data_IF_292188542767
#
_entry.id   IF_292188542767
#
_cell.length_a   1.000
_cell.length_b   1.000
_cell.length_c   1.000
_cell.angle_alpha   90.00
_cell.angle_beta   90.00
_cell.angle_gamma   90.00
#
_symmetry.space_group_name_H-M   'P 1'
#
loop_
_entity.id
_entity.type
_entity.pdbx_description
1 polymer ?
#
# COMPACT_ATOMS: atom_id res chain seq x y z
N UNK A 1 -9.44 -49.27 41.18
CA UNK A 1 -8.20 -49.11 40.29
C UNK A 1 -7.78 -46.97 40.54
N UNK A 2 -5.95 -47.21 40.15
CA UNK A 2 -5.77 -46.10 40.34
C UNK A 2 -6.02 -45.19 39.67
N UNK A 3 -6.10 -43.99 39.46
CA UNK A 3 -6.17 -42.57 38.83
C UNK A 3 -5.17 -43.23 37.32
N UNK A 4 -3.88 -43.02 37.40
CA UNK A 4 -3.19 -43.63 36.42
C UNK A 4 -3.13 -44.40 35.98
N UNK A 5 -4.24 -45.45 36.39
CA UNK A 5 -4.27 -46.75 35.66
C UNK A 5 -5.05 -46.65 34.32
N UNK A 6 -6.30 -45.87 34.91
CA UNK A 6 -7.54 -45.66 33.97
C UNK A 6 -6.97 -44.44 33.46
N UNK A 7 -6.56 -43.59 33.29
CA UNK A 7 -5.52 -42.99 32.01
C UNK A 7 -4.83 -43.72 30.98
N UNK A 8 -4.08 -44.60 31.26
CA UNK A 8 -3.38 -45.28 30.74
C UNK A 8 -3.92 -45.81 30.06
N UNK A 9 -5.30 -47.08 30.51
CA UNK A 9 -6.37 -47.48 29.93
C UNK A 9 -6.79 -46.78 28.74
N UNK A 10 -7.90 -44.97 29.20
CA UNK A 10 -8.07 -44.74 28.24
C UNK A 10 -7.42 -44.37 26.80
N UNK A 11 -6.30 -44.22 27.31
CA UNK A 11 -5.06 -43.57 26.14
C UNK A 11 -4.91 -44.66 25.24
N UNK A 12 -4.57 -45.83 25.81
CA UNK A 12 -4.46 -47.30 25.38
C UNK A 12 -5.89 -47.55 24.41
N UNK A 13 -7.07 -47.30 24.76
CA UNK A 13 -8.10 -47.48 23.94
C UNK A 13 -8.49 -46.65 22.81
N UNK A 14 -7.81 -45.38 23.36
CA UNK A 14 -8.40 -44.77 22.24
C UNK A 14 -7.08 -44.88 20.92
N UNK A 15 -6.00 -45.06 21.36
CA UNK A 15 -4.84 -45.55 20.38
C UNK A 15 -5.58 -46.96 19.50
N UNK A 16 -6.09 -47.60 19.98
CA UNK A 16 -6.79 -48.98 19.35
C UNK A 16 -7.84 -48.30 18.30
N UNK A 17 -8.05 -47.42 18.65
CA UNK A 17 -9.43 -46.71 17.45
C UNK A 17 -8.67 -45.95 16.16
N UNK A 18 -7.09 -46.03 15.88
CA UNK A 18 -6.88 -45.77 14.76
C UNK A 18 -6.98 -44.20 14.69
N UNK A 19 -7.29 -43.19 13.76
CA UNK A 19 -6.75 -42.22 13.08
C UNK A 19 -7.43 -41.20 14.30
N UNK A 20 -9.11 -41.44 14.11
CA UNK A 20 -10.06 -40.70 15.35
C UNK A 20 -9.66 -40.72 16.35
N UNK A 21 -8.98 -42.15 17.35
CA UNK A 21 -8.46 -42.33 18.65
C UNK A 21 -6.84 -41.26 18.90
N UNK A 22 -6.04 -41.01 18.05
CA UNK A 22 -4.83 -40.58 17.65
C UNK A 22 -5.57 -39.08 18.12
N UNK A 23 -6.31 -38.53 17.68
CA UNK A 23 -6.68 -37.15 17.50
C UNK A 23 -7.18 -36.78 18.80
N UNK A 24 -8.13 -37.93 19.01
CA UNK A 24 -8.36 -37.61 20.73
C UNK A 24 -7.26 -37.29 21.56
N UNK A 25 -6.73 -38.30 21.56
CA UNK A 25 -5.66 -38.15 22.71
C UNK A 25 -4.65 -36.70 22.59
N UNK A 26 -4.48 -36.56 21.19
CA UNK A 26 -3.43 -35.35 20.40
C UNK A 26 -4.38 -33.84 21.10
N UNK A 27 -5.78 -34.07 21.43
CA UNK A 27 -6.88 -33.18 21.62
C UNK A 27 -6.81 -32.69 23.66
N UNK A 28 -6.87 -33.88 23.89
CA UNK A 28 -6.49 -33.99 25.50
C UNK A 28 -4.93 -33.54 26.16
N UNK A 29 -4.00 -33.89 24.86
CA UNK A 29 -2.89 -33.77 25.46
C UNK A 29 -2.25 -31.96 25.31
N UNK A 30 -3.12 -31.39 24.04
CA UNK A 30 -3.28 -30.17 23.52
C UNK A 30 -3.91 -29.07 24.84
N UNK A 31 -5.21 -29.29 25.60
CA UNK A 31 -5.82 -29.07 26.57
C UNK A 31 -5.15 -29.57 28.14
N UNK A 32 -4.66 -30.04 28.57
CA UNK A 32 -3.35 -30.46 29.37
C UNK A 32 -2.52 -29.50 29.44
N UNK A 33 -2.14 -29.45 28.20
CA UNK A 33 -0.87 -28.16 27.97
C UNK A 33 -0.74 -26.97 28.42
N UNK A 34 -2.71 -26.57 28.40
CA UNK A 34 -3.39 -25.08 28.17
C UNK A 34 -3.08 -25.05 29.47
N UNK A 35 -3.33 -25.78 30.30
CA UNK A 35 -3.30 -25.55 31.94
C UNK A 35 -2.55 -24.90 32.39
N UNK A 36 -2.23 -23.72 33.28
CA UNK A 36 -1.49 -23.00 33.68
C UNK A 36 -1.00 -23.16 35.05
N UNK A 37 -1.84 -24.56 35.65
CA UNK A 37 -1.59 -24.88 37.33
C UNK A 37 -3.06 -26.53 37.23
N UNK A 38 -2.30 -27.43 38.27
CA UNK A 38 -2.56 -28.65 38.38
C UNK A 38 -3.97 -28.46 38.77
N UNK A 39 -5.11 -29.10 38.18
CA UNK A 39 -6.50 -29.23 39.03
C UNK A 39 -6.30 -28.99 40.78
N UNK A 40 -7.34 -28.09 41.15
CA UNK A 40 -7.18 -28.27 42.65
C UNK A 40 -7.53 -29.73 43.33
N UNK A 41 -7.93 -30.56 42.76
CA UNK A 41 -7.82 -31.84 43.54
C UNK A 41 -6.79 -32.80 43.07
N UNK A 42 -5.93 -32.46 42.54
CA UNK A 42 -4.67 -33.11 42.64
C UNK A 42 -3.97 -33.18 43.75
N UNK A 43 -3.69 -34.52 44.26
CA UNK A 43 -3.31 -34.40 46.07
C UNK A 43 -1.76 -34.14 45.96
N UNK A 44 -0.76 -33.58 44.66
CA UNK A 44 0.49 -33.17 45.08
C UNK A 44 0.47 -32.29 44.14
N UNK A 45 0.26 -30.34 44.55
CA UNK A 45 0.39 -29.90 43.66
C UNK A 45 1.40 -29.48 43.00
N UNK A 46 2.27 -29.78 43.82
CA UNK A 46 4.13 -29.49 43.16
C UNK A 46 4.31 -30.42 42.33
N UNK A 47 4.20 -31.77 42.30
CA UNK A 47 4.55 -32.81 41.55
C UNK A 47 3.26 -32.82 40.56
N UNK A 48 2.22 -32.52 40.48
CA UNK A 48 1.64 -31.60 39.67
C UNK A 48 1.85 -30.91 38.59
N UNK A 49 2.44 -29.56 38.91
CA UNK A 49 3.18 -28.40 38.06
C UNK A 49 4.30 -29.18 37.61
N UNK A 50 4.87 -29.95 38.00
CA UNK A 50 6.22 -30.57 37.30
C UNK A 50 5.93 -31.11 36.10
N UNK A 51 4.77 -32.32 36.22
CA UNK A 51 4.52 -33.31 35.57
C UNK A 51 3.90 -32.40 34.51
N UNK A 52 3.01 -31.26 34.29
CA UNK A 52 2.83 -30.35 34.08
C UNK A 52 3.82 -30.03 32.62
N UNK A 53 4.92 -29.42 33.29
CA UNK A 53 6.45 -28.61 32.50
C UNK A 53 6.62 -30.19 31.99
N UNK A 54 6.80 -30.94 32.47
CA UNK A 54 7.08 -32.26 31.42
C UNK A 54 6.47 -32.75 30.42
N UNK A 55 5.17 -32.93 30.66
CA UNK A 55 3.97 -32.99 29.25
C UNK A 55 4.53 -32.22 28.18
N UNK A 56 4.52 -30.67 28.17
CA UNK A 56 4.33 -29.67 27.63
C UNK A 56 5.90 -29.45 26.82
N UNK A 57 6.99 -30.18 27.27
CA UNK A 57 8.37 -30.01 27.34
C UNK A 57 8.24 -31.47 26.15
N UNK A 58 7.91 -32.62 26.40
CA UNK A 58 7.70 -33.77 25.58
C UNK A 58 6.80 -33.24 24.63
N UNK A 59 5.71 -32.84 24.33
CA UNK A 59 4.73 -32.50 23.81
C UNK A 59 4.96 -31.29 22.47
N UNK A 60 5.90 -30.82 23.05
CA UNK A 60 6.87 -29.64 22.01
C UNK A 60 7.81 -30.85 21.51
N UNK A 61 8.62 -31.88 22.08
CA UNK A 61 9.82 -32.26 20.82
C UNK A 61 9.04 -33.32 20.27
N UNK A 62 8.18 -34.13 20.39
CA UNK A 62 7.22 -34.96 19.75
C UNK A 62 6.38 -34.10 18.91
N UNK A 63 6.30 -32.09 18.62
CA UNK A 63 5.84 -31.66 17.32
C UNK A 63 4.23 -32.12 17.66
N UNK A 64 3.60 -32.45 19.18
CA UNK A 64 1.95 -32.23 19.41
C UNK A 64 1.80 -30.97 19.61
N UNK A 65 2.76 -30.14 20.46
CA UNK A 65 2.34 -28.65 20.50
C UNK A 65 3.38 -27.56 19.10
N UNK A 66 3.07 -26.97 18.93
CA UNK A 66 3.92 -25.97 18.14
C UNK A 66 4.81 -24.74 19.15
N UNK A 67 6.38 -24.96 19.15
CA UNK A 67 6.97 -24.05 20.32
C UNK A 67 6.56 -22.74 19.68
N UNK A 68 6.13 -21.90 20.49
CA UNK A 68 5.35 -20.53 20.37
C UNK A 68 6.81 -19.60 19.84
N UNK A 69 7.89 -19.87 20.20
CA UNK A 69 8.81 -19.30 20.08
C UNK A 69 9.69 -19.50 18.78
N UNK A 70 9.57 -20.74 18.07
CA UNK A 70 9.84 -21.06 16.97
C UNK A 70 8.64 -20.27 16.09
N UNK A 71 7.47 -20.70 15.92
CA UNK A 71 6.59 -19.90 15.19
C UNK A 71 6.60 -18.98 15.11
N UNK A 72 6.97 -17.99 16.16
CA UNK A 72 6.95 -16.60 16.32
C UNK A 72 8.22 -15.92 15.17
N UNK A 73 9.62 -17.33 15.43
CA UNK A 73 10.72 -17.41 14.41
C UNK A 73 10.13 -16.86 12.97
N UNK A 74 9.39 -18.28 12.70
CA UNK A 74 9.74 -18.51 11.60
C UNK A 74 8.43 -17.29 10.72
N UNK A 75 7.05 -17.16 11.26
CA UNK A 75 6.68 -16.07 11.02
C UNK A 75 7.67 -14.73 11.19
N UNK A 76 7.75 -14.42 11.52
CA UNK A 76 9.25 -13.21 11.09
C UNK A 76 10.25 -13.40 9.73
N UNK A 77 10.66 -14.47 9.68
CA UNK A 77 11.43 -14.89 8.62
C UNK A 77 10.46 -14.73 7.40
N UNK A 78 9.25 -15.42 7.61
CA UNK A 78 8.31 -15.40 6.24
C UNK A 78 7.55 -13.82 6.09
N UNK A 79 7.60 -12.97 6.85
CA UNK A 79 7.00 -11.66 6.54
C UNK A 79 8.47 -10.83 6.11
N UNK A 80 9.52 -11.35 6.94
CA UNK A 80 10.88 -10.45 6.08
C UNK A 80 10.78 -10.46 4.31
N UNK A 81 11.03 -11.92 4.66
CA UNK A 81 10.53 -12.93 3.09
C UNK A 81 9.35 -11.91 2.16
N UNK A 82 8.93 -11.91 2.65
CA UNK A 82 7.58 -11.16 1.68
C UNK A 82 7.39 -9.96 1.22
N UNK A 83 8.11 -9.73 2.64
CA UNK A 83 8.73 -7.68 2.19
C UNK A 83 9.62 -7.57 1.38
N UNK A 84 11.13 -8.42 1.67
CA UNK A 84 12.37 -8.29 0.28
C UNK A 84 11.26 -8.75 -0.97
N UNK A 85 10.61 -9.71 -1.42
CA UNK A 85 10.03 -10.17 -2.95
C UNK A 85 8.93 -8.82 -2.74
N UNK A 86 8.10 -8.06 -2.17
CA UNK A 86 7.63 -6.75 -2.77
C UNK A 86 8.23 -5.78 -3.46
N UNK A 87 9.56 -5.51 -2.19
CA UNK A 87 10.07 -4.72 -3.01
C UNK A 87 10.73 -4.72 -3.75
N UNK A 88 11.05 -6.10 -4.03
CA UNK A 88 11.80 -6.41 -5.43
C UNK A 88 11.05 -6.84 -7.01
N UNK A 89 10.09 -7.19 -6.63
CA UNK A 89 8.42 -6.64 -7.58
C UNK A 89 7.70 -5.25 -8.08
N UNK A 90 8.37 -4.73 -6.65
CA UNK A 90 8.21 -3.07 -7.02
C UNK A 90 9.21 -2.22 -7.66
N UNK A 91 10.33 -2.99 -7.80
CA UNK A 91 11.46 -2.13 -8.50
C UNK A 91 12.07 -2.46 -9.91
N UNK A 92 11.17 -3.67 -10.33
CA UNK A 92 11.09 -4.80 -11.52
C UNK A 92 9.97 -3.88 -12.16
N UNK A 93 8.89 -3.34 -11.66
CA UNK A 93 7.75 -2.96 -11.90
C UNK A 93 8.11 -1.30 -12.59
N UNK A 94 8.66 -0.63 -11.70
CA UNK A 94 9.13 0.48 -12.05
C UNK A 94 10.20 0.64 -13.26
N UNK A 95 11.04 -0.42 -13.11
CA UNK A 95 11.89 0.02 -14.02
C UNK A 95 10.99 0.00 -15.51
N UNK A 96 10.38 -1.34 -15.62
CA UNK A 96 9.60 -1.23 -16.66
C UNK A 96 8.78 -0.30 -16.87
N UNK A 97 8.27 0.76 -16.43
CA UNK A 97 7.51 1.83 -16.43
C UNK A 97 8.68 3.04 -17.06
N UNK A 98 9.55 3.50 -15.94
CA UNK A 98 10.75 3.90 -16.34
C UNK A 98 10.91 3.29 -18.18
N UNK A 99 11.14 2.55 -18.78
CA UNK A 99 11.44 1.86 -20.25
C UNK A 99 10.66 2.43 -20.84
N UNK A 100 9.26 2.07 -20.43
CA UNK A 100 8.24 2.63 -21.48
C UNK A 100 7.66 4.38 -21.26
N UNK A 101 8.12 5.00 -20.71
CA UNK A 101 8.11 6.22 -20.44
C UNK A 101 9.14 6.50 -21.34
N UNK A 102 10.48 6.38 -21.31
CA UNK A 102 11.64 6.72 -21.93
C UNK A 102 11.28 6.32 -23.15
N UNK A 103 10.86 5.50 -23.70
CA UNK A 103 10.14 5.41 -25.28
C UNK A 103 9.14 6.05 -25.62
N UNK A 104 8.45 5.97 -24.75
CA UNK A 104 7.07 7.98 -25.16
C UNK A 104 7.56 8.58 -25.54
N UNK A 105 8.77 9.12 -24.85
CA UNK A 105 9.79 10.54 -24.76
C UNK A 105 10.15 10.55 -26.06
N UNK A 106 10.93 9.10 -26.67
CA UNK A 106 11.66 9.10 -27.50
C UNK A 106 11.08 9.12 -29.35
N UNK A 107 9.57 8.66 -28.87
CA UNK A 107 8.70 8.26 -29.98
C UNK A 107 8.94 9.55 -30.71
N UNK A 108 8.72 10.99 -29.61
CA UNK A 108 8.58 12.67 -30.26
C UNK A 108 7.82 12.69 -31.25
N UNK A 109 7.42 12.97 -32.23
CA UNK A 109 6.48 13.57 -33.27
C UNK A 109 5.90 12.85 -34.24
N UNK A 110 6.24 11.23 -34.15
CA UNK A 110 5.76 10.50 -34.75
C UNK A 110 4.49 9.61 -34.45
N UNK A 111 3.80 9.86 -33.31
CA UNK A 111 3.07 9.80 -32.83
C UNK A 111 1.75 11.06 -32.45
N UNK A 112 0.31 10.53 -32.83
CA UNK A 112 -0.64 11.81 -33.06
C UNK A 112 -0.49 12.33 -31.09
N UNK A 113 -0.52 13.69 -30.92
CA UNK A 113 -0.30 13.95 -29.81
C UNK A 113 -1.71 13.43 -28.64
N UNK A 114 -2.86 12.90 -29.72
CA UNK A 114 -4.19 12.61 -28.93
C UNK A 114 -3.40 11.04 -28.02
N UNK A 115 -2.83 10.18 -29.01
CA UNK A 115 -2.57 9.01 -28.40
C UNK A 115 -1.68 8.76 -27.73
N UNK A 116 -0.65 9.97 -27.30
CA UNK A 116 0.42 10.12 -26.59
C UNK A 116 0.22 10.58 -25.33
N UNK A 117 -1.02 11.25 -25.43
CA UNK A 117 -1.50 11.90 -24.04
C UNK A 117 -2.15 10.78 -23.51
N UNK A 118 -3.37 9.53 -23.72
CA UNK A 118 -3.64 8.57 -24.46
C UNK A 118 -2.78 7.55 -23.05
N UNK A 119 -1.31 7.80 -23.95
CA UNK A 119 -0.57 6.32 -23.48
C UNK A 119 0.16 7.00 -21.86
N UNK A 120 0.19 8.14 -21.78
CA UNK A 120 0.76 8.82 -20.69
C UNK A 120 -0.27 8.72 -19.66
N UNK A 121 -1.33 8.73 -19.62
CA UNK A 121 -2.39 8.78 -18.61
C UNK A 121 -2.46 7.17 -18.20
N UNK A 122 -2.29 5.88 -19.26
CA UNK A 122 -2.44 5.01 -18.92
C UNK A 122 -0.88 4.53 -17.77
N UNK A 123 0.44 5.10 -18.34
CA UNK A 123 1.69 5.23 -17.30
C UNK A 123 1.37 5.96 -15.99
N UNK A 124 1.06 6.68 -15.95
CA UNK A 124 0.51 7.75 -14.66
C UNK A 124 -0.46 6.39 -13.80
N UNK A 125 -1.59 5.78 -14.23
CA UNK A 125 -2.35 5.02 -13.36
C UNK A 125 -1.63 3.75 -12.62
N UNK A 126 -0.72 3.52 -13.61
CA UNK A 126 0.31 2.40 -13.43
C UNK A 126 1.28 2.38 -12.10
N UNK A 127 1.66 3.79 -12.56
CA UNK A 127 2.91 4.64 -11.34
C UNK A 127 2.12 4.94 -9.87
N UNK A 128 0.68 5.30 -10.19
CA UNK A 128 0.07 5.45 -8.70
C UNK A 128 -0.34 4.11 -8.36
N UNK A 129 -0.51 2.67 -8.98
CA UNK A 129 -1.24 1.90 -8.37
C UNK A 129 0.42 1.54 -7.83
N UNK A 130 1.30 1.15 -8.06
CA UNK A 130 2.54 0.80 -8.08
C UNK A 130 2.76 1.37 -6.63
N UNK A 131 2.79 2.76 -6.36
CA UNK A 131 2.83 3.14 -5.12
C UNK A 131 2.23 3.35 -4.08
N UNK A 132 1.07 1.77 -4.17
CA UNK A 132 -0.38 2.05 -3.43
C UNK A 132 -1.69 3.23 -3.44
N UNK A 133 -1.34 4.33 -4.14
CA UNK A 133 -2.41 4.79 -4.18
C UNK A 133 -3.69 4.38 -5.13
N UNK A 134 -5.00 4.34 -4.47
CA UNK A 134 -6.08 4.23 -5.28
C UNK A 134 -6.44 5.11 -6.22
N UNK A 135 -6.19 4.71 -7.49
CA UNK A 135 -6.39 5.71 -8.86
C UNK A 135 -7.10 5.54 -9.29
N UNK A 136 -8.47 6.15 -9.68
CA UNK A 136 -9.38 6.08 -10.73
C UNK A 136 -8.73 6.58 -11.88
N UNK A 137 -8.43 5.90 -12.93
CA UNK A 137 -8.65 6.20 -14.29
C UNK A 137 -9.63 7.16 -14.88
N UNK A 138 -9.15 7.84 -16.36
CA UNK A 138 -9.61 8.95 -17.09
C UNK A 138 -11.21 8.18 -16.79
N UNK A 139 -12.31 9.84 -16.32
CA UNK A 139 -13.83 9.34 -16.64
C UNK A 139 -14.53 10.52 -17.29
N UNK A 140 -16.04 9.98 -17.46
CA UNK A 140 -16.72 11.29 -17.53
C UNK A 140 -17.56 11.37 -16.41
N UNK A 141 -17.60 12.72 -16.31
CA UNK A 141 -18.81 13.11 -15.39
C UNK A 141 -19.74 14.43 -16.11
N UNK A 142 -21.26 14.23 -16.62
CA UNK A 142 -21.85 15.21 -17.54
C UNK A 142 -21.03 15.59 -18.96
N UNK A 143 -20.53 16.52 -19.18
CA UNK A 143 -19.68 17.02 -20.06
C UNK A 143 -18.33 17.51 -19.69
N UNK A 144 -17.92 16.93 -18.58
CA UNK A 144 -16.41 17.00 -18.16
C UNK A 144 -15.81 15.83 -18.12
N UNK A 145 -14.92 15.52 -18.88
CA UNK A 145 -13.79 15.11 -18.61
C UNK A 145 -12.73 14.79 -17.67
N UNK A 146 -12.29 14.18 -16.67
CA UNK A 146 -11.27 14.20 -15.74
C UNK A 146 -10.43 13.03 -15.95
N UNK A 147 -9.08 13.29 -16.51
CA UNK A 147 -7.96 12.35 -16.42
C UNK A 147 -7.71 10.97 -15.71
N UNK A 148 -7.82 11.56 -14.20
CA UNK A 148 -7.48 10.87 -13.27
C UNK A 148 -8.46 11.51 -11.93
N UNK A 149 -8.23 10.60 -11.04
CA UNK A 149 -8.48 10.71 -9.58
C UNK A 149 -7.76 10.29 -8.57
N UNK A 150 -7.20 10.58 -7.38
CA UNK A 150 -7.07 9.77 -6.52
C UNK A 150 -7.26 10.31 -4.58
N UNK A 151 -7.54 9.41 -3.77
CA UNK A 151 -6.87 9.96 -2.50
C UNK A 151 -5.70 10.09 -1.73
N UNK A 152 -5.53 11.19 -0.84
CA UNK A 152 -4.46 11.55 -0.34
C UNK A 152 -4.20 12.41 0.82
N UNK A 153 -3.58 11.66 1.68
CA UNK A 153 -3.78 12.44 3.22
C UNK A 153 -5.79 13.03 3.58
N UNK A 154 -6.61 12.51 3.24
CA UNK A 154 -7.97 12.35 4.18
C UNK A 154 -8.94 13.70 2.31
N UNK A 155 -7.70 14.30 1.84
CA UNK A 155 -8.32 14.64 -0.23
C UNK A 155 -8.38 13.98 -1.14
N UNK A 156 -9.54 14.31 -1.88
CA UNK A 156 -9.66 13.84 -3.40
C UNK A 156 -8.37 14.78 -4.55
N UNK A 157 -8.19 13.92 -4.99
CA UNK A 157 -7.03 14.95 -5.92
C UNK A 157 -8.05 14.80 -7.16
N UNK A 158 -7.98 15.69 -8.31
CA UNK A 158 -8.40 15.35 -9.59
C UNK A 158 -6.96 15.64 -10.36
N UNK A 159 -6.93 14.80 -11.23
CA UNK A 159 -5.74 14.69 -12.30
C UNK A 159 -6.09 15.03 -13.38
N UNK A 160 -5.05 16.21 -14.18
CA UNK A 160 -5.02 16.60 -15.52
C UNK A 160 -3.88 16.80 -15.68
N UNK A 161 -3.60 15.88 -17.01
CA UNK A 161 -2.06 15.50 -17.58
C UNK A 161 -2.25 16.07 -19.24
N UNK A 162 -1.28 16.10 -19.11
CA UNK A 162 -0.91 17.38 -20.28
C UNK A 162 0.19 16.87 -21.31
N UNK A 163 0.16 16.06 -22.14
CA UNK A 163 1.59 16.25 -22.55
C UNK A 163 1.31 16.90 -24.28
N UNK A 164 1.76 17.92 -24.31
CA UNK A 164 2.16 18.59 -25.43
C UNK A 164 3.62 19.29 -25.75
N UNK A 165 3.62 20.33 -26.69
CA UNK A 165 5.23 20.79 -26.87
C UNK A 165 4.35 22.23 -26.61
N UNK A 166 3.60 22.61 -26.52
CA UNK A 166 3.24 24.31 -25.89
C UNK A 166 2.94 23.56 -24.63
N UNK A 167 3.24 25.14 -23.57
CA UNK A 167 2.78 25.06 -22.05
C UNK A 167 1.18 25.52 -21.99
N UNK A 168 0.48 25.26 -21.02
CA UNK A 168 -0.48 25.32 -20.88
C UNK A 168 -0.85 26.69 -20.80
N UNK A 169 -1.80 27.61 -21.19
CA UNK A 169 -2.18 28.62 -20.93
C UNK A 169 -3.08 28.98 -19.79
N UNK A 170 -3.32 30.26 -19.57
CA UNK A 170 -4.05 30.68 -18.40
C UNK A 170 -5.59 30.23 -18.89
N UNK A 171 -6.06 29.92 -19.41
CA UNK A 171 -7.41 29.34 -20.22
C UNK A 171 -7.55 27.53 -19.53
N UNK A 172 -6.62 26.90 -19.96
CA UNK A 172 -6.38 25.22 -19.26
C UNK A 172 -5.98 25.56 -18.35
N UNK A 173 -5.67 26.03 -17.52
CA UNK A 173 -5.50 26.12 -15.91
C UNK A 173 -6.72 26.53 -15.35
N UNK A 174 -7.38 28.05 -15.72
CA UNK A 174 -9.10 27.82 -15.11
C UNK A 174 -9.65 27.11 -14.92
N UNK A 175 -9.66 26.62 -16.46
CA UNK A 175 -10.60 25.18 -16.89
C UNK A 175 -10.78 24.19 -15.79
N UNK A 176 -9.72 23.66 -15.67
CA UNK A 176 -8.96 22.56 -14.80
C UNK A 176 -9.46 23.23 -13.16
N UNK A 177 -9.47 24.25 -12.58
CA UNK A 177 -9.66 25.14 -11.77
C UNK A 177 -10.96 25.11 -11.48
N UNK A 178 -11.76 24.79 -12.64
CA UNK A 178 -13.70 25.71 -12.26
C UNK A 178 -13.77 23.86 -12.46
N UNK A 179 -12.82 22.89 -12.61
CA UNK A 179 -13.05 21.61 -12.31
C UNK A 179 -13.24 20.75 -10.44
N UNK A 180 -12.40 21.41 -10.18
CA UNK A 180 -11.74 21.41 -8.65
C UNK A 180 -12.84 21.87 -8.22
N UNK A 181 -13.32 23.50 -8.38
CA UNK A 181 -13.89 23.85 -7.72
C UNK A 181 -15.32 23.72 -7.46
N UNK A 182 -15.74 23.38 -8.70
CA UNK A 182 -17.44 22.48 -8.81
C UNK A 182 -18.00 21.20 -8.10
N UNK A 183 -16.50 20.86 -7.35
CA UNK A 183 -16.33 19.86 -6.63
C UNK A 183 -16.85 20.15 -5.09
N UNK A 184 -17.19 19.18 -3.58
CA UNK A 184 -16.98 19.09 -2.26
C UNK A 184 -15.23 20.10 -2.20
N UNK A 185 -15.76 20.90 -0.62
CA UNK A 185 -14.58 21.65 -0.64
C UNK A 185 -13.16 20.64 -0.12
N UNK A 186 -13.61 19.64 0.40
CA UNK A 186 -12.05 18.60 0.07
C UNK A 186 -11.48 18.18 -0.94
N UNK A 187 -12.26 18.84 -2.15
CA UNK A 187 -11.42 18.32 -3.35
C UNK A 187 -10.09 19.77 -3.55
N UNK A 188 -8.75 18.93 -4.20
CA UNK A 188 -7.81 18.57 -4.65
C UNK A 188 -7.65 19.00 -6.19
N UNK A 189 -6.71 19.28 -6.68
CA UNK A 189 -6.12 19.57 -8.00
C UNK A 189 -5.05 19.48 -8.38
N UNK A 190 -4.30 18.17 -9.00
CA UNK A 190 -3.10 18.17 -9.59
C UNK A 190 -2.84 18.08 -11.21
N UNK A 191 -2.25 19.49 -11.45
CA UNK A 191 -2.32 19.88 -13.07
C UNK A 191 -0.25 18.99 -13.33
N UNK A 192 -0.54 18.25 -13.99
CA UNK A 192 0.51 17.54 -14.91
C UNK A 192 0.95 18.06 -16.65
N UNK A 193 2.22 18.86 -16.52
CA UNK A 193 2.46 19.40 -17.88
C UNK A 193 3.77 19.10 -18.02
N UNK A 194 3.91 18.25 -19.30
CA UNK A 194 5.52 18.13 -19.44
C UNK A 194 6.31 18.43 -20.28
N UNK A 195 5.75 20.17 -20.66
CA UNK A 195 6.07 20.87 -21.20
C UNK A 195 6.60 22.28 -20.34
N UNK A 196 6.43 22.24 -18.83
CA UNK A 196 6.18 22.82 -17.52
C UNK A 196 5.37 23.96 -17.92
N UNK A 197 5.72 24.80 -17.08
CA UNK A 197 4.43 26.21 -17.13
C UNK A 197 5.22 27.55 -17.07
N UNK A 198 4.61 28.68 -17.97
CA UNK A 198 5.07 29.90 -18.27
C UNK A 198 5.21 30.37 -16.68
N UNK A 199 6.13 31.37 -16.53
CA UNK A 199 6.40 31.86 -14.50
C UNK A 199 5.26 33.08 -15.01
N UNK A 200 4.94 33.82 -16.36
CA UNK A 200 3.79 34.62 -15.90
C UNK A 200 2.66 34.35 -16.03
N UNK A 201 2.03 33.12 -16.86
CA UNK A 201 0.74 32.65 -16.54
C UNK A 201 1.08 32.41 -14.97
N UNK A 202 1.51 31.91 -14.53
CA UNK A 202 1.68 30.85 -13.01
C UNK A 202 1.62 32.00 -11.94
N UNK A 203 2.15 33.09 -11.81
CA UNK A 203 2.00 34.49 -11.35
C UNK A 203 0.52 34.88 -11.38
N UNK A 204 -0.07 35.32 -12.69
CA UNK A 204 -1.36 35.41 -13.12
C UNK A 204 -2.21 34.75 -12.17
N UNK A 205 -2.29 33.06 -12.37
CA UNK A 205 -2.95 32.29 -12.15
C UNK A 205 -3.01 31.90 -10.43
N UNK A 206 -1.97 32.41 -9.55
CA UNK A 206 -1.91 32.05 -7.98
C UNK A 206 -2.26 33.27 -7.58
N UNK A 207 -2.41 34.45 -8.06
CA UNK A 207 -2.30 35.92 -8.09
C UNK A 207 -4.08 36.22 -7.76
N UNK A 208 -4.47 35.38 -9.08
CA UNK A 208 -5.90 35.79 -9.22
C UNK A 208 -6.89 34.85 -8.32
N UNK A 209 -6.12 33.43 -8.21
CA UNK A 209 -6.77 32.59 -7.32
C UNK A 209 -6.99 33.05 -6.03
N UNK A 210 -6.27 34.10 -5.09
CA UNK A 210 -6.56 35.17 -4.29
C UNK A 210 -7.70 34.98 -3.78
N UNK A 211 -8.60 34.77 -2.67
CA UNK A 211 -9.52 35.01 -2.76
C UNK A 211 -10.38 33.68 -3.07
N UNK A 212 -10.23 33.22 -3.57
CA UNK A 212 -10.56 31.60 -3.95
C UNK A 212 -9.63 30.66 -3.74
N UNK A 213 -10.13 29.46 -3.01
CA UNK A 213 -9.09 28.48 -2.61
C UNK A 213 -7.79 27.78 -3.63
N UNK A 214 -6.94 28.04 -3.80
CA UNK A 214 -5.97 27.80 -4.30
C UNK A 214 -5.18 26.13 -3.80
N UNK A 215 -5.82 25.15 -4.87
CA UNK A 215 -6.07 23.93 -4.61
C UNK A 215 -5.14 22.91 -5.57
N UNK A 216 -4.57 23.39 -6.13
CA UNK A 216 -4.22 23.20 -7.32
C UNK A 216 -2.79 23.18 -6.78
N UNK A 217 -1.62 21.89 -7.07
CA UNK A 217 -0.61 21.57 -7.01
C UNK A 217 -0.22 21.07 -8.27
N UNK A 218 0.94 21.33 -9.34
CA UNK A 218 1.56 21.09 -10.36
C UNK A 218 2.76 20.71 -10.23
N UNK A 219 2.65 19.52 -11.57
CA UNK A 219 4.27 18.80 -12.13
C UNK A 219 4.49 19.36 -13.29
N UNK A 220 5.81 19.77 -13.50
CA UNK A 220 6.50 19.42 -14.31
C UNK A 220 6.88 18.48 -14.91
N UNK A 221 7.65 18.10 -16.22
CA UNK A 221 7.56 17.48 -17.41
C UNK A 221 9.31 16.79 -16.16
N UNK A 222 9.99 17.41 -15.77
CA UNK A 222 10.89 17.26 -15.08
C UNK A 222 10.69 16.23 -13.47
N UNK A 223 9.95 16.82 -12.75
CA UNK A 223 9.20 16.10 -12.00
C UNK A 223 8.60 14.58 -12.45
N UNK A 224 7.92 14.65 -13.65
CA UNK A 224 7.47 13.10 -13.89
C UNK A 224 8.72 12.35 -13.95
N UNK A 225 9.91 12.86 -14.66
CA UNK A 225 11.12 12.47 -15.40
C UNK A 225 11.24 11.28 -13.57
N UNK A 226 11.50 12.41 -12.95
CA UNK A 226 11.89 11.96 -11.42
C UNK A 226 11.68 10.42 -10.68
N UNK A 227 10.12 11.04 -11.04
CA UNK A 227 9.10 9.83 -10.30
C UNK A 227 9.21 8.44 -11.23
N UNK A 228 9.50 8.17 -12.81
CA UNK A 228 9.24 7.72 -13.72
C UNK A 228 10.86 6.84 -13.39
N UNK A 229 12.15 7.62 -12.99
CA UNK A 229 13.65 7.01 -13.04
C UNK A 229 13.74 6.82 -11.73
N UNK A 230 13.17 6.59 -10.85
CA UNK A 230 12.89 6.32 -9.60
C UNK A 230 13.85 6.98 -8.42
N UNK A 231 14.31 8.20 -8.87
CA UNK A 231 14.99 8.98 -8.13
C UNK A 231 14.28 9.80 -6.70
N UNK A 232 12.76 9.88 -6.81
CA UNK A 232 11.97 10.33 -5.61
C UNK A 232 10.76 9.54 -5.75
N UNK A 233 10.21 8.88 -5.01
CA UNK A 233 9.07 8.23 -4.70
C UNK A 233 7.76 9.02 -5.17
N UNK A 234 6.40 8.65 -5.48
CA UNK A 234 5.43 9.19 -5.73
C UNK A 234 4.75 9.73 -4.30
N UNK A 235 4.84 8.88 -3.55
CA UNK A 235 4.45 9.23 -2.09
C UNK A 235 5.35 10.58 -1.70
N UNK A 236 6.31 10.93 -1.33
CA UNK A 236 7.30 11.42 -1.03
C UNK A 236 7.05 12.93 -1.65
N UNK A 237 6.99 12.74 -3.38
CA UNK A 237 6.82 14.02 -4.26
C UNK A 237 5.62 14.79 -4.00
N UNK A 238 4.46 13.86 -4.05
CA UNK A 238 3.20 14.68 -3.10
C UNK A 238 3.24 15.18 -2.05
N UNK A 239 3.74 14.60 -1.14
CA UNK A 239 4.04 15.30 0.25
C UNK A 239 4.69 16.41 0.32
N UNK A 240 5.81 16.39 -0.29
CA UNK A 240 6.59 17.70 -0.32
C UNK A 240 5.85 18.95 -1.22
N UNK A 241 5.30 18.35 -2.45
CA UNK A 241 4.43 19.35 -3.12
C UNK A 241 2.90 19.81 -2.42
N UNK A 242 2.56 18.85 -1.77
CA UNK A 242 1.24 19.49 -0.91
C UNK A 242 1.81 20.08 0.42
N UNK A 243 2.98 20.02 1.11
CA UNK A 243 3.57 20.44 2.88
C UNK A 243 3.84 21.91 2.17
N UNK A 244 4.53 22.24 0.54
CA UNK A 244 4.50 23.88 0.29
C UNK A 244 3.64 24.41 -0.41
N UNK A 245 2.53 23.73 -0.58
CA UNK A 245 1.17 24.62 -1.27
C UNK A 245 0.52 24.84 0.01
N UNK A 246 0.20 23.71 1.40
CA UNK A 246 -0.24 24.60 2.65
C UNK A 246 1.01 25.16 3.37
N UNK A 247 1.72 25.53 2.97
CA UNK A 247 2.47 26.11 4.25
C UNK A 247 3.27 27.46 3.78
N UNK A 248 3.29 27.24 2.39
CA UNK A 248 4.40 28.23 1.67
C UNK A 248 3.32 28.92 0.53
N UNK A 249 2.43 28.02 0.03
CA UNK A 249 1.15 28.51 -0.98
C UNK A 249 1.84 28.75 -2.08
N UNK A 250 3.02 27.65 -2.68
CA UNK A 250 3.64 27.20 -3.89
C UNK A 250 2.90 26.32 -4.16
N UNK A 251 1.95 26.32 -5.58
CA UNK A 251 0.83 25.42 -6.25
C UNK A 251 2.34 25.05 -6.95
N UNK A 252 3.65 25.33 -7.59
CA UNK A 252 4.84 25.04 -8.12
C UNK A 252 6.06 24.85 -6.86
N UNK A 253 5.97 23.78 -6.60
CA UNK A 253 7.35 23.39 -6.19
C UNK A 253 8.18 22.47 -6.61
N UNK A 254 9.69 22.54 -7.60
CA UNK A 254 10.39 21.92 -7.76
C UNK A 254 11.03 20.98 -6.86
N UNK A 255 11.15 19.20 -7.20
CA UNK A 255 11.12 18.20 -6.61
C UNK A 255 12.97 18.01 -6.18
#
# INVERSE_FOLDING_TARGET
MSKAKIARALFDDLGGQGSVGHAVQRKIIEELCQMKRPHADAPDQRAGAEALTELKREAVAEQILVNPEQAATEARKAAEKRRVQAIAERRLILGELCAEFIALVQQGNGQSTQGRGYDFEKLLARLFQVHDLDYRPSYRIDREQIDGSFHFRGFTYLVEARWRSAQPDLGDLLDFKGKVDGKLDSTRGVFISMAGFDPGVLDYFVRNSRGSRNNIIMFTGRDVSQLFEGNIGLVDALTKKVDAAEQEGLALCEL
#
